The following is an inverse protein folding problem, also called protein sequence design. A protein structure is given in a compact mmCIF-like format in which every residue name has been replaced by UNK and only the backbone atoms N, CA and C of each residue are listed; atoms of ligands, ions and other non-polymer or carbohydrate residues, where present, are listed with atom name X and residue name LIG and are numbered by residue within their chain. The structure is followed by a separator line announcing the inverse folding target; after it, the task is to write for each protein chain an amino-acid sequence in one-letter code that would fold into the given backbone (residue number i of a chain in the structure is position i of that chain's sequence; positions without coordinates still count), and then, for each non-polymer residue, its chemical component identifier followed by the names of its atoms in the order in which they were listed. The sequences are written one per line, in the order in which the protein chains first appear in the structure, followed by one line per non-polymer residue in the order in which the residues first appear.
data_IF_211155691141
#
_entry.id   IF_211155691141
#
_cell.length_a   1.000
_cell.length_b   1.000
_cell.length_c   1.000
_cell.angle_alpha   90.00
_cell.angle_beta   90.00
_cell.angle_gamma   90.00
#
_symmetry.space_group_name_H-M   'P 1'
#
loop_
_entity.id
_entity.type
_entity.pdbx_description
1 polymer ?
#
# COMPACT_ATOMS: atom_id res chain seq x y z
N UNK A 1 -8.39 6.06 -4.26
CA UNK A 1 -7.54 5.08 -3.99
C UNK A 1 -7.17 4.32 -4.82
N UNK A 2 -7.97 3.32 -5.37
CA UNK A 2 -7.62 2.30 -6.18
C UNK A 2 -7.13 2.62 -7.25
N UNK A 3 -7.92 3.22 -7.88
CA UNK A 3 -7.32 3.81 -9.47
C UNK A 3 -5.54 4.52 -9.25
N UNK A 4 -5.50 5.14 -8.40
CA UNK A 4 -4.21 6.40 -8.32
C UNK A 4 -3.07 5.40 -7.93
N UNK A 5 -3.18 4.20 -6.92
CA UNK A 5 -2.24 3.10 -7.10
C UNK A 5 -2.23 2.18 -8.55
N UNK A 6 -3.34 2.09 -9.54
CA UNK A 6 -3.60 1.06 -10.08
C UNK A 6 -2.35 2.04 -10.98
N UNK A 7 -2.85 3.11 -11.58
CA UNK A 7 -2.22 3.90 -12.47
C UNK A 7 -0.97 4.18 -12.10
N UNK A 8 -0.61 4.52 -10.76
CA UNK A 8 0.95 4.76 -10.39
C UNK A 8 1.57 3.69 -10.46
N UNK A 9 1.29 2.40 -10.17
CA UNK A 9 2.13 1.06 -10.16
C UNK A 9 2.40 0.95 -11.80
N UNK A 10 1.44 1.14 -12.78
CA UNK A 10 1.67 1.06 -14.31
C UNK A 10 2.59 1.97 -14.67
N UNK A 11 2.72 3.38 -14.53
CA UNK A 11 3.93 3.98 -15.06
C UNK A 11 4.80 4.13 -14.57
N UNK A 12 5.03 3.60 -12.40
CA UNK A 12 6.09 3.10 -12.63
C UNK A 12 6.83 1.86 -13.17
N UNK A 13 6.08 0.99 -13.42
CA UNK A 13 6.85 -0.01 -14.46
C UNK A 13 7.25 0.20 -15.37
N UNK A 14 6.82 0.86 -16.03
CA UNK A 14 6.99 1.56 -17.78
C UNK A 14 8.17 2.22 -17.52
N UNK A 15 8.42 3.21 -17.04
CA UNK A 15 9.49 4.35 -16.45
C UNK A 15 10.50 2.87 -15.80
N UNK A 16 10.49 2.06 -15.02
CA UNK A 16 11.73 1.91 -14.56
C UNK A 16 11.39 -0.16 -14.87
N UNK A 17 11.88 -0.53 -16.25
CA UNK A 17 11.76 -1.93 -15.99
C UNK A 17 12.41 -2.78 -15.28
N UNK A 18 13.59 -2.22 -14.64
CA UNK A 18 14.35 -2.94 -13.81
C UNK A 18 14.07 -3.26 -11.91
N UNK A 19 12.73 -2.34 -11.86
CA UNK A 19 11.93 -2.80 -11.15
C UNK A 19 11.32 -4.42 -11.07
N UNK A 20 11.01 -4.73 -11.98
CA UNK A 20 10.84 -5.81 -11.80
C UNK A 20 11.51 -7.28 -11.82
N UNK A 21 12.92 -6.87 -11.19
CA UNK A 21 13.43 -8.03 -10.66
C UNK A 21 13.56 -7.95 -9.51
N UNK A 22 12.96 -6.92 -8.92
CA UNK A 22 12.80 -6.93 -7.13
C UNK A 22 11.50 -7.10 -7.00
N UNK A 23 10.55 -6.83 -7.29
CA UNK A 23 9.25 -6.43 -7.54
C UNK A 23 8.44 -7.54 -8.57
N UNK A 24 8.79 -8.99 -8.28
CA UNK A 24 8.42 -9.60 -9.90
C UNK A 24 6.72 -10.19 -9.13
N UNK A 25 6.51 -9.66 -8.20
CA UNK A 25 4.68 -9.82 -7.71
C UNK A 25 4.80 -8.37 -8.24
N UNK A 26 3.36 -8.59 -8.83
CA UNK A 26 3.03 -7.59 -10.37
C UNK A 26 2.16 -6.48 -8.60
N UNK A 27 2.72 -6.10 -7.96
CA UNK A 27 2.07 -5.43 -6.39
C UNK A 27 3.28 -4.23 -6.00
N UNK A 28 3.04 -3.26 -6.04
CA UNK A 28 3.69 -1.99 -6.02
C UNK A 28 3.46 -1.61 -5.25
N UNK A 29 1.88 -1.65 -4.25
CA UNK A 29 1.23 -0.95 -3.30
C UNK A 29 0.60 -2.03 -2.57
N UNK A 30 1.07 -2.34 -1.35
CA UNK A 30 0.01 -2.65 0.14
C UNK A 30 -1.98 -2.50 -0.45
N UNK A 31 -2.50 -3.60 0.43
CA UNK A 31 -3.61 -3.33 -0.29
C UNK A 31 -4.24 -2.11 0.60
N UNK A 32 -4.33 -1.50 1.84
CA UNK A 32 -4.41 -0.95 2.29
C UNK A 32 -3.87 0.86 1.98
N UNK A 33 -4.57 1.75 2.47
CA UNK A 33 -4.62 3.31 2.28
C UNK A 33 -4.56 4.18 3.57
N UNK A 34 -3.91 4.92 4.42
CA UNK A 34 -4.30 5.57 5.09
C UNK A 34 -4.30 7.06 4.41
N UNK A 35 -5.40 8.03 5.23
CA UNK A 35 -6.04 9.56 4.77
C UNK A 35 -6.22 10.12 5.64
N UNK A 36 -5.93 11.21 6.18
CA UNK A 36 -6.15 12.18 6.82
C UNK A 36 -6.32 13.72 6.35
N UNK A 37 -6.92 14.59 6.67
CA UNK A 37 -7.28 16.26 6.74
C UNK A 37 -5.24 16.92 7.17
N UNK A 38 -5.04 17.96 7.12
CA UNK A 38 -3.73 18.40 7.30
C UNK A 38 -4.10 18.58 8.83
N UNK A 39 -2.72 18.39 9.45
CA UNK A 39 -2.48 18.72 11.03
C UNK A 39 -2.59 17.30 11.82
N UNK A 40 -1.96 15.83 11.12
CA UNK A 40 -1.85 14.82 11.91
C UNK A 40 -0.25 14.75 12.44
N UNK A 41 -0.08 13.90 13.20
CA UNK A 41 1.22 13.29 13.84
C UNK A 41 2.24 12.98 13.01
N UNK A 42 3.27 12.58 13.11
CA UNK A 42 3.83 11.21 12.52
C UNK A 42 3.63 10.29 13.02
N UNK A 43 3.75 10.16 14.28
CA UNK A 43 3.08 9.28 15.41
C UNK A 43 2.10 8.61 15.29
N UNK A 44 1.25 8.78 14.81
CA UNK A 44 0.06 7.83 13.90
C UNK A 44 0.01 7.49 12.55
N UNK A 45 0.91 8.06 11.97
CA UNK A 45 1.12 7.20 10.32
C UNK A 45 2.06 6.28 10.63
N UNK A 46 3.01 6.43 11.80
CA UNK A 46 3.95 5.23 11.94
C UNK A 46 3.26 4.19 13.16
N UNK A 47 2.55 4.53 13.22
CA UNK A 47 1.81 3.06 13.97
C UNK A 47 0.73 2.50 13.04
N UNK A 48 0.16 3.65 11.60
CA UNK A 48 -0.57 2.73 10.65
C UNK A 48 0.74 1.91 9.64
N UNK A 49 1.90 2.72 9.36
CA UNK A 49 3.01 1.76 8.84
C UNK A 49 3.20 0.43 9.41
N UNK A 50 3.81 0.51 10.53
CA UNK A 50 3.71 -0.88 11.21
C UNK A 50 3.04 -2.14 11.55
N UNK A 51 1.47 -1.17 11.90
CA UNK A 51 0.10 -2.25 11.58
C UNK A 51 0.30 -2.65 10.10
N UNK A 52 0.37 -2.06 8.84
CA UNK A 52 0.47 -2.01 7.36
C UNK A 52 1.37 -3.64 7.31
N UNK A 53 2.15 -3.26 7.83
CA UNK A 53 3.46 -4.40 7.98
C UNK A 53 3.55 -5.56 8.07
N UNK A 54 2.30 -5.90 9.43
CA UNK A 54 2.27 -6.99 10.20
C UNK A 54 1.20 -7.22 9.46
N UNK A 55 0.04 -6.51 8.45
CA UNK A 55 -0.55 -7.03 7.57
C UNK A 55 -0.65 -8.25 6.83
N UNK A 56 0.01 -7.02 5.53
CA UNK A 56 1.29 -7.37 4.71
C UNK A 56 1.88 -8.67 5.00
N UNK A 57 2.78 -8.93 5.54
CA UNK A 57 3.81 -10.30 6.20
C UNK A 57 2.48 -12.00 6.28
N UNK A 58 1.24 -11.26 7.04
CA UNK A 58 0.30 -11.87 7.10
C UNK A 58 0.36 -12.82 8.68
N UNK A 59 1.16 -12.04 9.10
CA UNK A 59 1.40 -11.65 10.71
C UNK A 59 -0.20 -11.35 11.50
N UNK A 60 -0.60 -10.59 11.19
CA UNK A 60 -2.29 -10.23 11.12
C UNK A 60 -3.31 -10.23 10.14
N UNK A 61 -4.46 -11.46 9.74
CA UNK A 61 -5.33 -11.34 8.72
C UNK A 61 -6.36 -10.24 9.35
N UNK A 62 -6.27 -9.21 8.11
CA UNK A 62 -7.62 -8.25 8.39
C UNK A 62 -8.76 -9.00 7.82
N UNK A 63 -9.83 -8.93 8.48
CA UNK A 63 -10.78 -8.89 8.07
C UNK A 63 -11.64 -7.97 7.79
N UNK A 64 -11.19 -7.93 5.58
CA UNK A 64 -12.16 -6.32 4.82
C UNK A 64 -13.27 -7.26 4.60
N UNK A 65 -14.42 -6.35 5.61
CA UNK A 65 -15.57 -6.89 5.37
C UNK A 65 -15.90 -5.48 4.27
N UNK A 66 -16.06 -6.32 3.16
CA UNK A 66 -16.86 -5.52 2.30
C UNK A 66 -17.81 -5.65 1.85
N UNK A 67 -18.96 -5.06 2.86
CA UNK A 67 -20.17 -4.90 2.95
C UNK A 67 -20.83 -3.59 1.93
N UNK A 68 -20.45 -4.02 0.51
CA UNK A 68 -21.54 -3.40 -0.91
C UNK A 68 -22.68 -4.67 -1.22
#
# INVERSE_FOLDING_TARGET
MGKIKANTSREIRQRFPEIKKVYWRNECWSVGFFSSTVGIDEAVIKRYVEFQEKVDTGQLKLQLDFGF
#
